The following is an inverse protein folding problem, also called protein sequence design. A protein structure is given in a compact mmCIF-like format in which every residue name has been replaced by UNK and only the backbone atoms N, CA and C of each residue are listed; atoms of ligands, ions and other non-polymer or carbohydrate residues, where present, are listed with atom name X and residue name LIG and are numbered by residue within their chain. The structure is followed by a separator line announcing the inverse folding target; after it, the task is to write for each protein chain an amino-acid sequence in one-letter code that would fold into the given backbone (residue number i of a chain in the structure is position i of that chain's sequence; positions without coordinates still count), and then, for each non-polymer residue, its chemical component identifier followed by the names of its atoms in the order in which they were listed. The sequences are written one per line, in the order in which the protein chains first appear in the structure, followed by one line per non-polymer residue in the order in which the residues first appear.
data_IF_946217749139
#
_entry.id   IF_946217749139
#
_cell.length_a   1.000
_cell.length_b   1.000
_cell.length_c   1.000
_cell.angle_alpha   90.00
_cell.angle_beta   90.00
_cell.angle_gamma   90.00
#
_symmetry.space_group_name_H-M   'P 1'
#
loop_
_entity.id
_entity.type
_entity.pdbx_description
1 polymer ?
#
# COMPACT_ATOMS: atom_id res chain seq x y z
N UNK A 1 8.58 0.66 3.16
CA UNK A 1 9.29 -0.43 3.90
C UNK A 1 10.71 -0.65 2.63
N UNK A 2 12.00 -1.07 3.33
CA UNK A 2 12.75 -1.12 2.52
C UNK A 2 13.18 -2.62 2.58
N UNK A 3 12.44 -3.74 2.80
CA UNK A 3 12.06 -4.95 2.89
C UNK A 3 12.02 -5.70 1.67
N UNK A 4 12.58 -6.79 0.75
CA UNK A 4 12.02 -7.76 0.04
C UNK A 4 11.10 -8.58 0.63
N UNK A 5 9.85 -8.27 0.36
CA UNK A 5 9.01 -9.23 1.14
C UNK A 5 8.64 -10.61 0.26
N UNK A 6 9.65 -10.92 -0.38
CA UNK A 6 9.50 -11.86 -1.52
C UNK A 6 9.99 -12.94 -0.57
N UNK A 7 11.45 -12.41 0.26
CA UNK A 7 11.81 -13.17 1.16
C UNK A 7 11.58 -13.62 2.50
N UNK A 8 10.37 -12.92 3.02
CA UNK A 8 9.27 -13.30 4.00
C UNK A 8 9.51 -14.95 4.22
N UNK A 9 10.23 -15.48 5.62
CA UNK A 9 9.81 -16.70 6.36
C UNK A 9 8.81 -16.69 7.72
N UNK A 10 7.85 -17.71 7.98
CA UNK A 10 7.01 -17.83 8.65
C UNK A 10 7.70 -18.63 9.80
N UNK A 11 7.68 -18.25 10.98
CA UNK A 11 8.93 -18.29 12.01
C UNK A 11 7.69 -19.38 13.10
N UNK A 12 6.60 -18.35 13.29
CA UNK A 12 5.61 -19.21 14.10
C UNK A 12 4.16 -18.38 13.79
N UNK A 13 3.16 -18.67 14.42
CA UNK A 13 1.87 -18.16 14.21
C UNK A 13 0.79 -18.66 15.41
N UNK A 14 -0.07 -17.84 15.79
CA UNK A 14 -1.55 -17.80 16.57
C UNK A 14 -2.24 -17.33 16.13
N UNK A 15 -3.49 -17.82 16.70
CA UNK A 15 -4.98 -16.87 16.28
C UNK A 15 -5.90 -17.17 17.45
N UNK A 16 -6.46 -15.75 17.53
CA UNK A 16 -7.53 -15.87 18.66
C UNK A 16 -9.21 -15.15 17.71
N UNK A 17 -9.89 -15.61 17.88
CA UNK A 17 -11.29 -15.27 18.39
C UNK A 17 -11.69 -13.76 18.91
N UNK A 18 -11.97 -12.99 17.82
CA UNK A 18 -12.36 -11.98 18.63
C UNK A 18 -14.22 -11.77 18.31
N UNK A 19 -15.58 -11.98 19.14
CA UNK A 19 -16.87 -11.90 19.03
C UNK A 19 -16.96 -10.65 18.50
N UNK A 20 -18.06 -10.41 18.34
CA UNK A 20 -18.59 -8.74 18.14
C UNK A 20 -18.90 -8.11 19.38
N UNK A 21 -18.15 -6.85 19.11
CA UNK A 21 -18.53 -6.17 20.66
C UNK A 21 -19.75 -5.24 20.80
N UNK A 22 -20.78 -5.84 21.65
CA UNK A 22 -22.34 -5.15 22.04
C UNK A 22 -22.08 -3.82 23.05
N UNK A 23 -22.98 -2.84 22.41
CA UNK A 23 -22.81 -1.84 23.13
C UNK A 23 -23.47 -1.90 24.69
N UNK A 24 -24.35 -3.23 24.67
CA UNK A 24 -24.76 -3.64 26.10
C UNK A 24 -24.22 -4.43 27.24
N UNK A 25 -22.76 -4.62 26.76
CA UNK A 25 -21.88 -5.14 27.66
C UNK A 25 -22.29 -6.65 27.37
N UNK A 26 -23.15 -7.40 26.55
CA UNK A 26 -23.59 -8.50 26.33
C UNK A 26 -22.62 -9.17 25.48
N UNK A 27 -21.97 -8.95 24.94
CA UNK A 27 -20.41 -9.14 23.73
C UNK A 27 -20.18 -10.29 24.52
N UNK A 28 -19.55 -11.64 23.67
CA UNK A 28 -18.49 -12.03 24.13
C UNK A 28 -17.34 -12.28 24.78
N UNK A 29 -16.58 -12.73 25.14
CA UNK A 29 -15.15 -12.37 25.66
C UNK A 29 -14.47 -12.92 24.08
N UNK A 30 -13.12 -12.99 24.34
CA UNK A 30 -12.00 -12.91 23.44
C UNK A 30 -11.52 -14.74 23.17
N UNK A 31 -11.75 -15.45 22.58
CA UNK A 31 -11.28 -16.79 22.79
C UNK A 31 -9.96 -16.90 22.26
N UNK A 32 -9.17 -16.48 23.64
CA UNK A 32 -7.82 -17.09 22.89
C UNK A 32 -7.40 -18.48 23.20
N UNK A 33 -6.07 -18.49 22.70
CA UNK A 33 -5.65 -20.07 21.94
C UNK A 33 -4.69 -19.88 23.31
N UNK A 34 -4.39 -21.34 23.75
CA UNK A 34 -2.79 -21.18 24.71
C UNK A 34 -1.95 -21.90 24.30
N UNK A 35 -1.61 -22.21 23.19
CA UNK A 35 -0.65 -22.71 22.28
C UNK A 35 -0.64 -22.38 20.81
N UNK A 36 0.60 -22.12 19.89
CA UNK A 36 0.83 -21.92 18.99
C UNK A 36 0.03 -22.63 18.32
N UNK A 37 -0.21 -22.35 17.22
CA UNK A 37 -0.83 -23.32 15.99
C UNK A 37 0.29 -23.83 14.52
N UNK A 38 -0.02 -25.29 14.66
CA UNK A 38 0.63 -25.88 13.72
C UNK A 38 0.76 -25.30 12.55
N UNK A 39 2.12 -25.37 12.51
CA UNK A 39 2.90 -24.76 10.99
C UNK A 39 3.25 -25.59 10.08
N UNK A 40 2.45 -26.16 9.23
CA UNK A 40 2.93 -26.84 7.93
C UNK A 40 3.11 -26.22 6.77
N UNK A 41 4.18 -26.74 5.83
CA UNK A 41 4.77 -25.76 4.70
C UNK A 41 3.69 -25.66 4.49
N UNK A 42 2.56 -25.87 3.73
CA UNK A 42 1.95 -24.84 3.27
C UNK A 42 1.34 -23.77 3.89
N UNK A 43 0.90 -24.07 5.03
CA UNK A 43 0.83 -22.83 5.76
C UNK A 43 1.31 -21.53 5.91
N UNK A 44 2.84 -21.80 5.97
CA UNK A 44 3.98 -21.01 6.16
C UNK A 44 4.07 -20.07 4.68
N UNK A 45 3.72 -21.42 3.54
CA UNK A 45 3.84 -20.34 2.03
C UNK A 45 2.67 -19.71 1.78
N UNK A 46 1.47 -19.94 2.35
CA UNK A 46 0.47 -19.59 1.93
C UNK A 46 0.14 -18.29 2.99
N UNK A 47 0.66 -17.97 4.34
CA UNK A 47 1.08 -16.77 5.05
C UNK A 47 2.13 -15.73 4.65
N UNK A 48 3.38 -16.79 3.68
CA UNK A 48 4.54 -15.76 3.63
C UNK A 48 3.89 -14.51 1.86
N UNK A 49 2.61 -15.67 1.41
CA UNK A 49 2.58 -15.12 -0.04
C UNK A 49 1.23 -14.09 0.38
N UNK A 50 0.35 -14.46 1.40
CA UNK A 50 -0.54 -13.40 1.80
C UNK A 50 0.12 -11.91 2.36
N UNK A 51 0.75 -12.11 2.99
CA UNK A 51 1.44 -10.80 3.68
C UNK A 51 2.04 -9.91 2.38
N UNK A 52 3.35 -10.74 2.18
CA UNK A 52 4.00 -9.85 0.50
C UNK A 52 2.81 -9.55 -0.28
N UNK A 53 2.12 -9.96 -0.66
CA UNK A 53 0.82 -9.73 -1.66
C UNK A 53 0.14 -8.41 -1.09
N UNK A 54 -0.62 -8.48 0.29
CA UNK A 54 -1.22 -7.34 1.01
C UNK A 54 -0.23 -5.98 1.21
N UNK A 55 0.94 -5.82 1.60
CA UNK A 55 1.90 -5.26 2.16
C UNK A 55 2.24 -4.62 0.77
N UNK A 56 2.59 -5.43 -0.30
CA UNK A 56 3.65 -4.84 -1.32
C UNK A 56 2.91 -3.88 -2.91
N UNK A 57 1.75 -3.44 -2.27
CA UNK A 57 0.26 -2.79 -2.94
C UNK A 57 0.01 -1.54 -2.75
N UNK A 58 -0.72 -1.81 -1.15
CA UNK A 58 -0.72 -0.53 -0.91
C UNK A 58 -0.30 -0.61 0.93
N UNK A 59 0.40 -0.28 0.98
CA UNK A 59 0.99 -0.52 2.20
C UNK A 59 1.62 1.32 2.72
N UNK A 60 1.15 1.84 4.22
CA UNK A 60 1.63 3.11 4.09
C UNK A 60 3.12 2.90 5.81
N UNK A 61 4.01 3.47 5.08
CA UNK A 61 4.97 3.06 6.28
C UNK A 61 4.29 3.97 7.44
N UNK A 62 4.63 3.23 9.09
CA UNK A 62 4.52 3.81 9.90
C UNK A 62 5.45 3.77 10.90
N UNK A 63 5.06 4.84 11.94
CA UNK A 63 6.34 4.63 12.92
C UNK A 63 5.20 5.13 14.46
N UNK A 64 5.75 4.06 15.65
CA UNK A 64 5.18 3.93 17.03
C UNK A 64 5.11 5.88 16.92
N UNK A 65 3.96 5.98 17.86
CA UNK A 65 3.63 6.90 17.98
C UNK A 65 4.12 7.63 20.06
N UNK A 66 4.63 7.90 20.01
CA UNK A 66 5.41 8.28 21.64
C UNK A 66 4.74 8.48 22.51
N UNK A 67 3.17 9.50 22.14
CA UNK A 67 2.33 9.82 23.11
C UNK A 67 1.29 8.41 23.10
N UNK A 68 1.49 7.38 22.51
CA UNK A 68 0.29 6.18 22.54
C UNK A 68 0.02 5.37 23.72
N UNK A 69 -1.04 5.39 24.32
CA UNK A 69 -1.46 4.60 25.19
C UNK A 69 -1.71 3.23 24.91
N UNK A 70 -1.03 2.49 23.85
CA UNK A 70 -1.17 1.54 23.44
C UNK A 70 -0.24 0.23 24.02
N UNK A 71 0.09 -0.90 24.68
CA UNK A 71 0.62 -1.67 25.12
C UNK A 71 1.33 -2.81 23.89
N UNK A 72 0.77 -2.62 22.22
CA UNK A 72 1.46 -3.07 21.13
C UNK A 72 2.76 -2.81 21.01
N UNK A 73 3.55 -1.36 21.30
CA UNK A 73 4.45 -0.92 20.58
C UNK A 73 5.68 -1.68 21.86
N UNK A 74 5.26 -1.72 22.98
CA UNK A 74 6.26 -2.09 23.92
C UNK A 74 6.41 -3.50 23.63
N UNK A 75 5.27 -4.75 23.39
CA UNK A 75 5.36 -5.92 23.02
C UNK A 75 5.84 -6.34 21.87
N UNK A 76 5.60 -5.27 20.74
CA UNK A 76 6.48 -5.80 19.67
C UNK A 76 7.99 -5.64 20.02
N UNK A 77 8.46 -4.45 20.53
CA UNK A 77 9.45 -4.17 20.83
C UNK A 77 10.31 -5.53 21.97
N UNK A 78 9.61 -5.70 22.68
CA UNK A 78 9.66 -6.67 23.15
C UNK A 78 10.07 -8.42 22.62
N UNK A 79 9.36 -8.39 21.88
CA UNK A 79 9.67 -9.60 20.93
C UNK A 79 10.75 -9.68 19.98
N UNK A 80 10.80 -8.26 18.99
CA UNK A 80 12.15 -8.20 18.17
C UNK A 80 13.12 -8.51 18.80
N UNK A 81 13.23 -7.83 20.51
CA UNK A 81 14.60 -7.38 20.89
C UNK A 81 15.21 -8.95 21.39
N UNK A 82 14.32 -9.46 21.95
CA UNK A 82 15.23 -10.97 22.84
C UNK A 82 14.36 -12.13 22.98
N UNK A 83 13.31 -12.30 22.57
CA UNK A 83 12.30 -13.57 21.90
C UNK A 83 12.19 -13.89 23.61
N UNK A 84 12.37 -12.84 25.20
CA UNK A 84 12.23 -12.87 26.49
C UNK A 84 10.74 -13.78 26.54
N UNK A 85 9.67 -12.46 26.47
CA UNK A 85 8.23 -12.52 26.58
C UNK A 85 8.07 -13.73 25.44
N UNK A 86 7.45 -14.66 26.26
CA UNK A 86 5.86 -15.56 26.04
C UNK A 86 5.59 -15.13 24.55
N UNK A 87 5.75 -15.79 23.71
CA UNK A 87 5.00 -15.34 22.34
C UNK A 87 3.40 -15.70 22.46
N UNK A 88 2.96 -16.45 23.07
CA UNK A 88 1.49 -16.97 23.16
C UNK A 88 0.89 -15.85 24.39
N UNK A 89 1.90 -15.51 25.68
CA UNK A 89 1.22 -14.41 26.81
C UNK A 89 1.00 -13.17 25.85
N UNK A 90 2.08 -12.55 24.85
CA UNK A 90 1.92 -11.78 23.98
C UNK A 90 1.17 -11.62 23.01
N UNK A 91 0.26 -12.27 22.54
CA UNK A 91 -0.45 -12.60 21.04
C UNK A 91 -2.18 -12.34 22.33
N UNK A 92 -2.25 -12.89 23.36
CA UNK A 92 -3.02 -12.95 24.10
C UNK A 92 -3.78 -11.63 24.43
N UNK A 93 -2.60 -10.57 25.44
CA UNK A 93 -2.36 -9.20 25.18
C UNK A 93 -2.93 -8.46 24.34
N UNK A 94 -2.25 -8.68 23.09
CA UNK A 94 -2.93 -8.30 21.97
C UNK A 94 -4.61 -8.47 21.52
N UNK A 95 -5.07 -9.67 21.93
CA UNK A 95 -5.77 -9.94 21.36
C UNK A 95 -7.07 -9.28 22.29
N UNK A 96 -7.25 -9.14 23.34
CA UNK A 96 -7.51 -8.36 24.36
C UNK A 96 -7.84 -7.08 24.16
N UNK A 97 -6.45 -6.19 23.53
CA UNK A 97 -6.27 -4.82 23.12
C UNK A 97 -7.37 -4.63 22.14
N UNK A 98 -6.85 -5.40 20.92
CA UNK A 98 -7.56 -5.00 19.90
C UNK A 98 -9.13 -5.19 20.17
N UNK A 99 -9.45 -6.56 21.04
CA UNK A 99 -11.33 -6.32 21.49
C UNK A 99 -11.65 -4.95 22.20
N UNK A 100 -10.86 -4.39 22.97
CA UNK A 100 -11.54 -3.46 23.62
C UNK A 100 -11.30 -1.95 23.14
N UNK A 101 -10.49 -1.92 22.05
CA UNK A 101 -10.27 -0.92 20.70
C UNK A 101 -11.69 -0.73 19.65
N UNK A 102 -11.87 -2.02 19.58
CA UNK A 102 -13.65 -2.39 18.76
C UNK A 102 -14.41 -1.76 19.13
N UNK A 103 -15.51 -0.99 18.39
CA UNK A 103 -16.64 -0.73 18.76
C UNK A 103 -17.77 -1.58 18.15
N UNK A 104 -18.92 -1.23 18.57
CA UNK A 104 -19.86 -2.00 18.36
C UNK A 104 -20.42 -2.11 16.67
N UNK A 105 -19.45 -1.89 15.63
CA UNK A 105 -19.90 -1.90 14.32
C UNK A 105 -18.89 -2.39 13.71
N UNK A 106 -17.68 -2.62 14.69
CA UNK A 106 -16.71 -3.66 14.00
C UNK A 106 -17.10 -5.29 13.71
N UNK A 107 -17.12 -5.71 12.65
CA UNK A 107 -17.30 -7.39 12.79
C UNK A 107 -16.43 -8.05 13.49
N UNK A 108 -16.94 -9.24 13.91
CA UNK A 108 -16.65 -10.66 14.77
C UNK A 108 -15.33 -11.19 13.57
N UNK A 109 -14.43 -11.35 14.22
CA UNK A 109 -13.43 -11.70 13.15
C UNK A 109 -12.39 -12.03 14.26
N UNK A 110 -10.61 -12.61 13.56
CA UNK A 110 -9.52 -13.14 14.40
C UNK A 110 -8.68 -12.47 14.38
N UNK A 111 -7.92 -12.52 15.51
CA UNK A 111 -6.46 -11.99 15.71
C UNK A 111 -5.91 -13.19 15.09
N UNK A 112 -5.00 -12.48 14.39
CA UNK A 112 -3.60 -13.41 13.55
C UNK A 112 -2.43 -12.90 14.08
N UNK A 113 -1.51 -13.49 14.91
CA UNK A 113 -0.31 -12.77 15.01
C UNK A 113 1.23 -13.94 14.35
N UNK A 114 2.06 -13.54 13.53
CA UNK A 114 2.44 -14.10 12.68
C UNK A 114 3.95 -13.60 13.20
N UNK A 115 5.25 -14.44 13.54
CA UNK A 115 6.60 -14.32 13.66
C UNK A 115 6.76 -14.43 12.53
N UNK A 116 7.96 -13.47 11.86
CA UNK A 116 8.63 -13.78 10.58
C UNK A 116 9.78 -13.28 10.58
N UNK A 117 10.23 -13.91 9.96
CA UNK A 117 11.39 -13.26 9.29
C UNK A 117 11.71 -12.72 7.78
N UNK A 118 12.56 -11.57 7.39
CA UNK A 118 12.62 -11.25 6.43
C UNK A 118 14.04 -11.17 6.01
N UNK A 119 15.04 -11.35 5.38
CA UNK A 119 16.64 -11.31 5.04
C UNK A 119 17.39 -10.99 5.94
N UNK A 120 16.67 -12.64 7.14
CA UNK A 120 17.06 -12.45 8.50
C UNK A 120 16.67 -11.51 9.61
N UNK A 121 16.36 -10.77 9.50
CA UNK A 121 15.91 -9.76 10.54
C UNK A 121 14.85 -10.23 10.85
N UNK A 122 14.31 -10.07 12.65
CA UNK A 122 12.92 -10.75 13.20
C UNK A 122 12.15 -9.39 12.80
N UNK A 123 11.23 -10.26 12.65
CA UNK A 123 9.76 -8.94 12.45
C UNK A 123 8.31 -10.11 13.07
N UNK A 124 7.53 -9.03 13.29
CA UNK A 124 6.54 -9.55 14.10
C UNK A 124 4.96 -9.20 12.75
N UNK A 125 4.26 -10.06 12.26
CA UNK A 125 2.95 -9.32 11.20
C UNK A 125 2.02 -9.51 11.97
N UNK A 126 0.79 -8.80 12.17
CA UNK A 126 -0.21 -8.55 13.02
C UNK A 126 -1.71 -8.71 12.24
N UNK A 127 -2.42 -9.57 11.67
CA UNK A 127 -3.30 -9.29 11.30
C UNK A 127 -5.04 -9.60 11.94
N UNK A 128 -6.03 -8.31 11.48
CA UNK A 128 -7.29 -8.68 11.44
C UNK A 128 -8.17 -9.09 10.83
N UNK A 129 -8.46 -10.13 10.57
CA UNK A 129 -8.89 -10.87 9.84
C UNK A 129 -10.50 -11.38 10.45
N UNK A 130 -11.61 -11.42 8.75
CA UNK A 130 -12.88 -11.50 9.10
C UNK A 130 -13.11 -12.98 9.00
N UNK A 131 -14.23 -13.62 9.60
CA UNK A 131 -14.70 -14.76 9.84
C UNK A 131 -15.44 -15.01 8.26
N UNK A 132 -15.12 -15.73 7.13
CA UNK A 132 -16.06 -15.52 6.07
C UNK A 132 -16.74 -17.23 6.26
N UNK A 133 -17.80 -17.59 5.11
CA UNK A 133 -18.47 -18.74 5.40
C UNK A 133 -17.83 -19.41 4.07
N UNK A 134 -17.90 -20.67 3.50
CA UNK A 134 -17.57 -20.85 1.99
C UNK A 134 -18.21 -22.50 2.23
N UNK A 135 -18.07 -22.72 0.97
CA UNK A 135 -19.21 -24.75 0.07
C UNK A 135 -17.17 -25.29 -0.10
N UNK A 136 -17.08 -26.68 0.24
CA UNK A 136 -16.53 -27.33 -0.54
C UNK A 136 -17.04 -28.72 -0.75
N UNK A 137 -16.35 -28.66 -2.72
CA UNK A 137 -16.88 -29.71 -3.29
C UNK A 137 -16.29 -30.92 -3.35
N UNK A 138 -16.39 -32.00 -3.21
CA UNK A 138 -15.45 -32.96 -2.87
C UNK A 138 -16.48 -34.54 -4.30
N UNK A 139 -15.46 -34.63 -5.19
CA UNK A 139 -16.38 -35.75 -6.27
C UNK A 139 -16.37 -37.00 -5.23
N UNK A 140 -17.32 -37.72 -5.70
CA UNK A 140 -17.54 -38.71 -4.89
C UNK A 140 -17.96 -39.79 -5.97
N UNK A 141 -17.74 -40.78 -5.78
CA UNK A 141 -18.20 -42.15 -6.79
C UNK A 141 -19.46 -43.02 -6.15
N UNK A 142 -20.70 -43.28 -6.58
CA UNK A 142 -21.18 -44.38 -5.82
C UNK A 142 -21.84 -45.09 -6.60
N UNK A 143 -22.09 -45.70 -6.78
CA UNK A 143 -22.73 -46.95 -7.81
C UNK A 143 -22.18 -46.94 -9.34
N UNK A 144 -20.63 -46.57 -9.44
CA UNK A 144 -19.93 -46.20 -10.94
C UNK A 144 -20.95 -45.04 -11.66
N UNK A 145 -21.43 -44.01 -10.53
CA UNK A 145 -22.05 -42.53 -11.07
C UNK A 145 -20.79 -41.52 -10.11
N UNK A 146 -20.28 -40.68 -11.02
CA UNK A 146 -19.80 -39.39 -10.56
C UNK A 146 -20.65 -38.88 -9.64
N UNK A 147 -20.64 -38.01 -8.58
CA UNK A 147 -21.47 -37.11 -8.13
C UNK A 147 -20.83 -36.27 -6.91
N UNK A 148 -20.97 -35.24 -6.96
CA UNK A 148 -20.24 -33.66 -5.84
C UNK A 148 -21.21 -33.69 -4.69
N UNK A 149 -20.34 -33.79 -3.66
CA UNK A 149 -20.72 -33.81 -2.19
C UNK A 149 -20.53 -32.26 -2.14
N UNK A 150 -21.69 -31.35 -1.43
CA UNK A 150 -21.27 -29.83 -1.05
C UNK A 150 -21.26 -30.18 1.08
N UNK A 151 -20.31 -29.68 0.77
CA UNK A 151 -20.10 -29.19 2.56
C UNK A 151 -20.03 -27.85 2.81
N UNK A 152 -20.62 -27.23 3.69
CA UNK A 152 -20.93 -25.69 4.20
C UNK A 152 -19.22 -25.83 4.99
N UNK A 153 -18.52 -24.57 5.20
CA UNK A 153 -18.12 -24.52 6.10
C UNK A 153 -18.08 -23.32 5.99
N UNK A 154 -18.34 -22.87 7.54
CA UNK A 154 -18.62 -21.94 8.80
C UNK A 154 -17.35 -20.61 9.08
N UNK A 155 -15.69 -21.80 8.99
CA UNK A 155 -14.71 -20.69 9.63
C UNK A 155 -13.98 -20.57 9.11
N UNK A 156 -13.88 -20.19 7.96
CA UNK A 156 -12.89 -19.91 7.01
C UNK A 156 -12.67 -18.76 7.13
N UNK A 157 -11.04 -18.83 7.62
CA UNK A 157 -9.85 -17.43 7.97
C UNK A 157 -10.03 -17.00 6.46
N UNK A 158 -9.18 -17.58 5.77
CA UNK A 158 -8.71 -16.78 4.30
C UNK A 158 -8.71 -18.01 3.55
N UNK A 159 -9.10 -17.61 2.12
CA UNK A 159 -8.99 -18.03 1.24
C UNK A 159 -7.77 -17.60 -0.47
N UNK A 160 -7.63 -18.68 -1.30
CA UNK A 160 -6.79 -18.05 -1.75
C UNK A 160 -6.80 -16.62 -2.32
N UNK A 161 -8.79 -16.52 -2.44
CA UNK A 161 -9.30 -14.83 -3.21
C UNK A 161 -9.82 -14.06 -1.64
N UNK A 162 -9.37 -14.57 -0.74
CA UNK A 162 -9.83 -13.44 0.29
C UNK A 162 -9.05 -12.43 0.61
N UNK A 163 -9.35 -11.32 0.72
CA UNK A 163 -8.38 -9.73 0.92
C UNK A 163 -7.96 -10.48 2.49
N UNK A 164 -6.53 -9.67 2.83
CA UNK A 164 -6.51 -9.15 4.00
C UNK A 164 -7.17 -7.88 4.36
N UNK A 165 -7.68 -7.49 5.05
CA UNK A 165 -8.34 -5.83 5.68
C UNK A 165 -7.51 -5.47 6.23
N UNK A 166 -6.92 -5.78 7.35
CA UNK A 166 -5.63 -5.15 8.18
C UNK A 166 -4.95 -5.90 8.44
N UNK A 167 -3.84 -5.14 8.29
CA UNK A 167 -2.38 -5.82 8.87
C UNK A 167 -1.48 -4.83 8.89
N UNK A 168 -0.55 -5.35 10.02
CA UNK A 168 0.45 -4.53 10.63
C UNK A 168 2.08 -5.57 10.62
N UNK A 169 3.00 -5.10 10.29
CA UNK A 169 4.02 -4.95 9.78
C UNK A 169 5.16 -4.68 10.79
N UNK A 170 5.92 -5.29 11.45
CA UNK A 170 6.58 -4.34 12.15
C UNK A 170 8.42 -5.45 12.09
N UNK A 171 9.30 -4.91 11.42
CA UNK A 171 10.68 -5.43 11.09
C UNK A 171 11.52 -5.12 12.18
N UNK A 172 12.86 -5.10 13.12
CA UNK A 172 13.83 -4.50 13.20
C UNK A 172 15.11 -3.89 12.28
N UNK A 173 15.26 -2.99 12.46
CA UNK A 173 16.02 -2.60 11.55
C UNK A 173 17.43 -3.12 11.55
N UNK A 174 18.30 -3.70 10.79
CA UNK A 174 19.83 -4.08 10.62
C UNK A 174 20.77 -2.81 11.20
N UNK A 175 21.59 -3.00 12.08
CA UNK A 175 22.64 -2.18 12.63
C UNK A 175 22.48 -0.88 13.42
N UNK A 176 21.31 -0.72 13.99
CA UNK A 176 20.11 0.58 14.48
C UNK A 176 19.52 -0.01 15.68
N UNK A 177 20.62 -0.60 17.11
CA UNK A 177 19.62 -0.91 18.03
C UNK A 177 18.68 -0.16 18.98
N UNK A 178 17.72 -0.49 18.45
CA UNK A 178 16.05 -0.17 19.14
C UNK A 178 15.26 0.34 18.08
N UNK A 179 15.45 0.39 16.36
CA UNK A 179 15.17 1.13 15.63
C UNK A 179 13.75 -0.15 14.99
N UNK A 180 12.65 -0.14 14.45
CA UNK A 180 11.73 -0.76 14.73
C UNK A 180 10.93 0.00 13.30
N UNK A 181 11.52 -0.53 11.86
CA UNK A 181 10.43 -0.36 10.90
C UNK A 181 8.94 -0.94 10.91
N UNK A 182 8.55 0.10 11.02
CA UNK A 182 6.56 -0.57 10.36
C UNK A 182 5.89 -0.14 9.34
N UNK A 183 5.08 -0.71 8.88
CA UNK A 183 4.18 -1.00 7.88
C UNK A 183 2.84 -1.64 7.83
N UNK A 184 2.06 -0.66 7.24
CA UNK A 184 0.05 -1.03 7.46
C UNK A 184 -0.16 -0.71 6.38
N UNK A 185 -1.02 -1.91 6.28
CA UNK A 185 -2.39 -1.36 5.08
C UNK A 185 -3.57 -1.60 5.65
N UNK A 186 -4.83 -1.20 5.09
CA UNK A 186 -6.10 -1.00 5.99
C UNK A 186 -7.55 -0.98 4.08
N UNK A 187 -7.78 -2.23 4.00
CA UNK A 187 -8.22 -2.12 2.81
C UNK A 187 -9.69 -2.21 3.22
N UNK A 188 -9.98 -1.72 4.28
CA UNK A 188 -11.48 -1.94 4.40
C UNK A 188 -12.24 -0.21 4.60
N UNK A 189 -11.06 0.64 3.74
CA UNK A 189 -11.28 2.28 3.63
C UNK A 189 -12.70 2.36 2.98
N UNK A 190 -13.41 3.72 3.41
CA UNK A 190 -14.54 4.72 2.96
C UNK A 190 -13.31 5.65 2.15
N UNK A 191 -14.01 6.19 1.31
CA UNK A 191 -13.73 7.36 0.72
C UNK A 191 -12.97 8.08 1.56
N UNK A 192 -11.98 8.48 1.49
CA UNK A 192 -10.98 9.74 2.12
C UNK A 192 -10.72 9.19 3.14
N UNK A 193 -10.08 7.88 3.69
CA UNK A 193 -9.70 7.56 4.68
C UNK A 193 -8.83 6.67 4.31
N UNK A 194 -7.10 6.81 5.12
CA UNK A 194 -6.18 6.02 5.15
C UNK A 194 -6.06 4.54 5.89
N UNK A 195 -6.21 4.79 7.16
CA UNK A 195 -6.19 3.58 7.88
C UNK A 195 -7.32 3.55 9.13
N UNK A 196 -8.15 2.73 9.30
CA UNK A 196 -8.90 3.08 10.16
C UNK A 196 -8.26 3.32 11.81
N UNK A 197 -8.41 4.52 12.26
CA UNK A 197 -8.35 4.85 13.68
C UNK A 197 -8.51 3.70 14.72
N UNK A 198 -8.97 3.05 14.67
CA UNK A 198 -8.94 2.26 16.12
C UNK A 198 -8.20 1.17 15.98
N UNK A 199 -7.25 0.72 14.45
CA UNK A 199 -6.55 -0.30 14.13
C UNK A 199 -5.12 0.25 14.09
N UNK A 200 -4.96 1.42 13.53
CA UNK A 200 -3.75 2.71 13.37
C UNK A 200 -3.47 2.26 14.70
N UNK A 201 -4.13 3.62 15.36
CA UNK A 201 -3.68 4.39 16.51
C UNK A 201 -4.22 4.06 17.83
N UNK A 202 -5.27 3.81 17.95
CA UNK A 202 -5.80 2.74 19.10
C UNK A 202 -4.91 2.00 19.59
N UNK A 203 -4.90 0.77 18.18
CA UNK A 203 -4.59 -0.78 18.54
C UNK A 203 -3.29 -1.06 18.37
N UNK A 204 -2.92 -0.66 17.48
CA UNK A 204 -1.34 -0.25 16.89
C UNK A 204 -0.40 0.69 17.54
N UNK A 205 -0.86 1.74 18.23
CA UNK A 205 -0.09 2.60 18.68
C UNK A 205 0.77 3.25 17.48
N UNK A 206 0.26 3.57 16.36
CA UNK A 206 1.00 3.66 15.25
C UNK A 206 0.60 5.25 14.78
N UNK A 207 1.04 6.04 14.40
CA UNK A 207 0.95 6.99 13.33
C UNK A 207 1.43 6.68 11.82
N UNK A 208 0.91 7.74 11.00
CA UNK A 208 1.94 7.90 9.43
C UNK A 208 3.13 8.57 9.68
N UNK A 209 4.20 7.99 9.25
CA UNK A 209 5.14 8.41 8.78
C UNK A 209 5.45 9.67 7.90
N UNK A 210 4.97 9.62 6.72
CA UNK A 210 4.67 10.98 6.15
C UNK A 210 2.64 10.39 5.43
N UNK A 211 2.12 11.99 5.26
CA UNK A 211 0.78 11.50 4.50
C UNK A 211 0.71 11.17 3.16
N UNK A 212 0.28 10.73 2.32
CA UNK A 212 0.21 10.39 0.97
C UNK A 212 0.19 11.57 0.18
N UNK A 213 -0.90 12.80 0.42
CA UNK A 213 -0.81 13.65 -0.62
C UNK A 213 0.99 14.59 -0.61
N UNK A 214 1.42 14.61 0.76
CA UNK A 214 3.06 14.70 0.71
C UNK A 214 3.98 14.29 -0.15
N UNK A 215 3.78 13.05 -0.06
CA UNK A 215 4.51 12.01 -0.74
C UNK A 215 4.43 12.08 -2.40
N UNK A 216 2.94 12.04 -2.79
CA UNK A 216 2.42 11.96 -3.58
C UNK A 216 2.72 13.64 -4.74
N UNK A 217 2.70 14.59 -3.86
CA UNK A 217 3.18 15.98 -4.03
C UNK A 217 4.96 16.52 -4.63
N UNK A 218 5.80 15.34 -3.75
CA UNK A 218 7.09 15.66 -4.24
C UNK A 218 7.55 14.65 -4.73
N UNK A 219 6.59 13.21 -5.12
CA UNK A 219 6.79 12.92 -6.11
C UNK A 219 6.47 13.80 -7.82
N UNK A 220 5.37 14.57 -7.65
CA UNK A 220 5.03 15.23 -8.95
C UNK A 220 5.97 16.14 -9.28
N UNK A 221 6.47 16.80 -7.90
CA UNK A 221 7.82 17.98 -8.20
C UNK A 221 8.64 17.67 -8.69
N UNK A 222 9.24 16.43 -8.17
CA UNK A 222 10.62 15.78 -8.30
C UNK A 222 10.78 15.26 -9.82
N UNK A 223 9.65 14.76 -10.08
CA UNK A 223 9.16 14.55 -11.73
C UNK A 223 9.36 15.37 -12.75
N UNK A 224 8.55 16.20 -12.31
CA UNK A 224 8.65 18.07 -13.02
C UNK A 224 9.74 19.04 -13.18
N UNK A 225 10.51 18.58 -12.06
CA UNK A 225 11.72 19.31 -11.86
C UNK A 225 12.62 18.45 -13.40
N UNK A 226 12.85 17.31 -13.10
CA UNK A 226 13.42 16.62 -13.49
C UNK A 226 13.29 16.89 -15.71
N UNK A 227 12.22 16.50 -15.76
CA UNK A 227 11.47 16.54 -16.77
C UNK A 227 11.63 18.29 -17.16
N UNK A 228 12.10 19.09 -16.83
CA UNK A 228 12.13 20.65 -17.40
C UNK A 228 13.44 20.94 -17.15
N UNK A 229 14.41 20.37 -16.38
CA UNK A 229 15.44 20.53 -16.18
C UNK A 229 16.52 19.94 -17.04
N UNK A 230 16.39 18.23 -17.63
CA UNK A 230 17.45 17.05 -17.93
C UNK A 230 16.78 16.57 -19.10
N UNK A 231 15.75 16.99 -19.39
CA UNK A 231 15.37 16.43 -20.67
C UNK A 231 15.34 17.81 -21.80
N UNK A 232 15.97 17.75 -22.78
CA UNK A 232 16.55 18.41 -23.71
C UNK A 232 15.74 18.63 -24.84
N UNK A 233 14.57 17.23 -25.57
CA UNK A 233 13.95 17.45 -26.61
C UNK A 233 12.59 17.61 -26.12
N UNK A 234 11.94 18.67 -26.66
CA UNK A 234 10.40 18.85 -26.32
C UNK A 234 9.68 18.11 -26.90
N UNK A 235 9.59 17.08 -27.54
CA UNK A 235 8.68 15.99 -28.11
C UNK A 235 8.77 14.80 -26.59
N UNK A 236 10.11 14.91 -25.96
CA UNK A 236 10.11 13.53 -25.13
C UNK A 236 9.46 14.19 -23.56
N UNK A 237 9.82 15.54 -23.36
CA UNK A 237 9.32 16.39 -22.53
C UNK A 237 7.57 16.34 -22.32
N UNK A 238 7.25 16.86 -23.15
CA UNK A 238 5.57 16.40 -24.10
C UNK A 238 5.32 15.26 -23.61
N UNK A 239 5.85 13.99 -23.52
CA UNK A 239 5.74 12.75 -23.46
C UNK A 239 5.88 12.39 -22.14
N UNK A 240 6.52 12.51 -21.23
CA UNK A 240 6.92 12.55 -20.28
C UNK A 240 6.01 12.90 -19.29
N UNK A 241 5.42 13.94 -19.43
CA UNK A 241 4.56 15.11 -18.98
C UNK A 241 3.48 14.21 -18.86
N UNK A 242 2.89 14.15 -19.92
CA UNK A 242 1.20 12.77 -20.46
C UNK A 242 1.50 11.75 -19.58
N UNK A 243 2.86 10.97 -19.66
CA UNK A 243 3.09 9.76 -18.99
C UNK A 243 3.02 9.97 -17.10
N UNK A 244 3.41 11.07 -16.70
CA UNK A 244 3.21 11.64 -15.26
C UNK A 244 2.17 11.78 -15.00
N UNK A 245 0.83 12.49 -15.70
CA UNK A 245 0.09 12.66 -15.40
C UNK A 245 -1.46 11.73 -15.61
N UNK A 246 -0.55 10.76 -16.70
CA UNK A 246 -1.32 9.47 -16.40
C UNK A 246 -1.19 8.43 -15.15
N UNK A 247 0.01 8.44 -15.05
CA UNK A 247 0.00 7.40 -13.90
C UNK A 247 -0.26 7.99 -12.59
N UNK A 248 -0.30 9.34 -12.55
CA UNK A 248 -1.07 9.73 -11.35
C UNK A 248 -2.57 9.97 -11.52
N UNK A 249 -3.44 10.08 -12.83
CA UNK A 249 -4.79 9.49 -12.95
C UNK A 249 -5.00 8.49 -12.88
N UNK A 250 -4.37 7.35 -13.06
CA UNK A 250 -4.77 6.25 -12.98
C UNK A 250 -5.53 5.72 -11.81
N UNK A 251 -6.22 4.59 -11.93
CA UNK A 251 -6.73 3.84 -10.77
C UNK A 251 -6.13 3.11 -10.10
N UNK A 252 -4.86 2.96 -10.18
CA UNK A 252 -3.88 2.06 -9.03
C UNK A 252 -3.51 2.77 -7.86
N UNK A 253 -3.65 2.69 -7.02
CA UNK A 253 -3.84 2.72 -5.49
C UNK A 253 -2.36 3.59 -5.21
N UNK A 254 -1.57 2.77 -5.80
CA UNK A 254 0.19 3.21 -5.85
C UNK A 254 0.85 3.63 -6.67
N UNK A 255 1.61 4.71 -6.39
CA UNK A 255 2.81 4.28 -7.49
C UNK A 255 4.06 3.74 -7.35
N UNK A 256 4.84 3.05 -8.09
CA UNK A 256 5.79 2.24 -8.53
C UNK A 256 7.33 2.78 -9.09
N UNK A 257 7.88 3.86 -8.74
CA UNK A 257 8.57 4.98 -9.23
C UNK A 257 9.45 4.57 -10.20
N UNK A 258 10.03 3.45 -9.83
CA UNK A 258 10.86 2.09 -11.24
C UNK A 258 10.20 1.52 -12.08
N UNK A 259 8.87 1.08 -12.09
CA UNK A 259 8.04 0.76 -13.00
C UNK A 259 7.71 2.06 -13.84
N UNK A 260 7.55 3.09 -13.08
CA UNK A 260 7.23 4.03 -13.79
C UNK A 260 8.46 4.57 -14.76
N UNK A 261 9.84 4.76 -14.31
CA UNK A 261 10.77 5.33 -14.78
C UNK A 261 10.95 3.57 -16.21
N UNK A 262 10.86 2.41 -15.83
CA UNK A 262 11.28 1.78 -17.12
C UNK A 262 10.21 1.45 -18.22
N UNK A 263 9.08 1.81 -17.92
CA UNK A 263 8.00 1.82 -18.71
C UNK A 263 7.47 3.05 -19.74
N UNK A 264 8.17 4.37 -18.79
CA UNK A 264 7.73 5.74 -19.55
C UNK A 264 9.23 6.40 -19.99
N UNK A 265 10.07 5.92 -19.40
CA UNK A 265 11.49 6.93 -19.74
C UNK A 265 12.44 5.91 -20.75
N UNK A 266 12.65 6.95 -21.50
CA UNK A 266 13.98 6.04 -22.24
C UNK A 266 15.29 5.75 -21.21
N UNK A 267 16.19 4.89 -22.08
CA UNK A 267 17.05 4.16 -20.88
C UNK A 267 18.26 5.21 -20.36
N UNK A 268 18.70 5.99 -21.18
CA UNK A 268 19.66 7.30 -20.69
C UNK A 268 18.92 7.95 -19.56
N UNK A 269 17.79 8.25 -19.44
CA UNK A 269 16.79 9.33 -18.46
C UNK A 269 16.61 8.47 -17.23
N UNK A 270 16.27 7.26 -17.01
CA UNK A 270 16.08 6.12 -16.01
C UNK A 270 17.14 6.59 -14.68
N UNK A 271 18.42 6.57 -14.87
CA UNK A 271 19.18 6.48 -13.87
C UNK A 271 18.64 8.30 -13.07
N UNK A 272 19.59 8.88 -14.03
CA UNK A 272 19.14 10.24 -13.37
C UNK A 272 17.45 10.67 -12.80
N UNK A 273 16.76 10.35 -13.12
CA UNK A 273 15.41 9.90 -12.92
C UNK A 273 15.25 10.10 -11.31
N UNK A 274 15.78 8.44 -11.21
CA UNK A 274 16.12 7.89 -9.96
C UNK A 274 16.54 8.45 -8.90
N UNK A 275 18.05 9.01 -9.24
CA UNK A 275 18.80 9.54 -8.55
C UNK A 275 18.26 11.11 -7.80
N UNK A 276 17.35 11.85 -9.26
CA UNK A 276 15.91 13.08 -8.16
C UNK A 276 15.37 12.58 -7.47
N UNK A 277 14.86 11.41 -7.40
CA UNK A 277 13.96 11.01 -6.54
C UNK A 277 14.24 10.84 -4.82
N UNK A 278 15.97 10.11 -5.47
CA UNK A 278 16.05 9.60 -3.93
C UNK A 278 16.53 10.76 -3.33
N UNK A 279 17.33 12.34 -3.67
CA UNK A 279 17.59 13.74 -3.59
C UNK A 279 16.13 13.99 -2.80
N UNK A 280 15.12 14.22 -3.55
CA UNK A 280 13.64 14.40 -2.77
C UNK A 280 13.47 13.24 -1.96
N UNK A 281 13.85 12.54 -1.08
CA UNK A 281 14.18 11.84 -0.35
C UNK A 281 12.80 10.46 -0.60
N UNK A 282 12.36 10.25 -1.67
CA UNK A 282 11.39 9.30 -2.35
C UNK A 282 12.44 7.92 -2.07
N UNK A 283 12.64 7.18 -1.41
CA UNK A 283 13.29 5.67 -1.76
C UNK A 283 12.47 4.60 -1.38
N UNK A 284 11.64 4.46 -1.08
CA UNK A 284 10.75 3.62 -0.72
C UNK A 284 10.43 2.86 -2.47
N UNK A 285 10.08 1.32 -2.88
CA UNK A 285 9.86 1.18 -3.79
C UNK A 285 8.57 1.14 -4.57
N UNK A 286 7.80 1.65 -3.33
CA UNK A 286 5.92 1.83 -3.95
C UNK A 286 5.69 3.08 -2.82
N UNK A 287 4.30 4.33 -3.11
CA UNK A 287 4.26 4.68 -1.90
C UNK A 287 2.71 4.46 -2.54
N UNK A 288 1.53 4.84 -1.44
CA UNK A 288 0.29 5.24 -1.66
C UNK A 288 -0.21 6.55 -1.98
N UNK A 289 -0.39 6.57 -3.03
CA UNK A 289 -1.28 7.74 -3.61
C UNK A 289 -2.24 8.34 -3.54
N UNK A 290 -1.66 9.86 -3.27
CA UNK A 290 -3.21 10.37 -3.18
C UNK A 290 -2.98 12.07 -3.76
N UNK A 291 -3.50 12.07 -4.82
CA UNK A 291 -3.62 13.31 -5.57
C UNK A 291 -4.17 14.66 -5.33
N UNK A 292 -5.07 14.57 -4.02
CA UNK A 292 -5.38 16.24 -3.31
C UNK A 292 -4.87 17.38 -3.77
N UNK A 293 -2.99 17.39 -3.81
CA UNK A 293 -2.40 18.56 -3.75
C UNK A 293 -1.75 18.75 -5.36
N UNK A 294 -1.75 17.73 -5.96
CA UNK A 294 -1.52 18.17 -7.21
C UNK A 294 -2.55 18.27 -8.51
N UNK A 295 -3.98 17.63 -7.82
CA UNK A 295 -4.79 17.29 -8.92
C UNK A 295 -5.13 18.96 -10.03
N UNK A 296 -4.94 20.54 -9.08
CA UNK A 296 -4.62 21.28 -10.07
C UNK A 296 -4.05 21.30 -11.48
N UNK A 297 -2.96 20.37 -11.06
CA UNK A 297 -1.79 20.39 -12.03
C UNK A 297 -1.95 19.27 -13.61
N UNK A 298 -2.77 17.53 -12.60
CA UNK A 298 -3.18 16.80 -13.60
C UNK A 298 -4.73 17.36 -14.82
N UNK A 299 -5.04 17.96 -14.70
CA UNK A 299 -6.09 18.62 -15.27
C UNK A 299 -5.80 19.10 -16.97
N UNK A 300 -4.96 20.05 -16.06
CA UNK A 300 -4.19 19.94 -18.09
C UNK A 300 -2.82 20.52 -18.17
N UNK A 301 -2.44 20.51 -19.26
CA UNK A 301 -0.42 20.96 -19.10
C UNK A 301 -0.86 22.00 -19.73
N UNK A 302 0.74 23.01 -19.72
CA UNK A 302 0.79 24.23 -20.19
C UNK A 302 2.07 23.92 -20.77
N UNK A 303 2.41 24.57 -22.01
CA UNK A 303 3.76 24.87 -23.07
C UNK A 303 3.29 26.49 -23.18
N UNK A 304 4.76 26.35 -22.41
CA UNK A 304 4.87 28.34 -22.16
C UNK A 304 6.28 28.70 -23.75
N UNK A 305 6.28 29.35 -24.15
CA UNK A 305 7.27 30.17 -24.75
C UNK A 305 7.63 30.98 -24.70
N UNK A 306 8.96 30.94 -25.30
CA UNK A 306 9.48 32.27 -25.02
C UNK A 306 9.16 33.71 -24.87
N UNK A 307 8.35 33.67 -26.05
CA UNK A 307 7.61 34.43 -26.80
C UNK A 307 6.26 35.20 -26.22
N UNK A 308 5.98 34.82 -25.33
CA UNK A 308 4.67 34.83 -24.34
C UNK A 308 3.81 34.22 -24.63
N UNK A 309 4.08 33.25 -26.46
CA UNK A 309 2.60 32.28 -26.39
C UNK A 309 2.49 30.95 -25.75
N UNK A 310 1.23 30.81 -25.18
CA UNK A 310 0.78 29.59 -23.95
C UNK A 310 -0.28 28.91 -24.65
N UNK A 311 -0.09 27.41 -24.61
CA UNK A 311 -0.73 26.54 -25.04
C UNK A 311 -1.18 25.86 -24.06
N UNK A 312 -2.58 25.75 -23.71
CA UNK A 312 -3.18 24.89 -22.41
C UNK A 312 -3.97 24.27 -23.17
N UNK A 313 -3.95 22.48 -22.65
CA UNK A 313 -3.93 21.17 -23.89
C UNK A 313 -4.64 20.30 -22.29
N UNK A 314 -5.91 19.49 -22.08
CA UNK A 314 -5.92 18.12 -21.19
C UNK A 314 -5.04 17.16 -21.95
N UNK A 315 -4.12 16.61 -21.32
CA UNK A 315 -3.13 15.48 -21.31
C UNK A 315 -4.05 14.56 -22.38
N UNK A 316 -5.21 13.95 -22.69
CA UNK A 316 -5.55 13.46 -23.70
C UNK A 316 -5.57 13.35 -25.29
N UNK A 317 -5.30 15.22 -25.35
CA UNK A 317 -5.29 15.87 -26.69
C UNK A 317 -3.77 15.30 -27.49
N UNK A 318 -3.22 15.32 -26.32
CA UNK A 318 -1.87 15.18 -26.48
C UNK A 318 -1.16 14.03 -27.23
N UNK A 319 -0.79 14.22 -28.36
CA UNK A 319 -0.32 13.20 -29.49
C UNK A 319 -1.54 12.99 -30.75
N UNK A 320 -2.32 13.22 -30.96
CA UNK A 320 -3.45 12.94 -31.60
C UNK A 320 -4.00 14.50 -31.75
N UNK A 321 -4.84 15.47 -31.07
CA UNK A 321 -4.68 16.54 -31.48
C UNK A 321 -3.59 17.99 -31.47
N UNK A 322 -2.73 17.71 -30.96
CA UNK A 322 -1.85 18.76 -30.84
C UNK A 322 -0.27 17.62 -30.27
N UNK A 323 0.35 17.73 -31.04
CA UNK A 323 1.70 17.45 -31.34
C UNK A 323 2.64 18.38 -31.20
N UNK A 324 3.85 18.11 -30.72
CA UNK A 324 4.93 18.54 -30.24
C UNK A 324 5.85 18.24 -30.77
N UNK A 325 6.79 18.98 -31.31
CA UNK A 325 8.17 18.61 -32.25
C UNK A 325 8.82 19.45 -32.17
N UNK A 326 10.25 19.31 -32.69
CA UNK A 326 11.53 19.95 -32.02
C UNK A 326 11.38 20.32 -34.59
N UNK A 327 11.87 21.79 -34.78
CA UNK A 327 12.77 21.76 -35.97
C UNK A 327 14.12 21.85 -35.62
N UNK A 328 14.25 21.98 -37.20
CA UNK A 328 16.13 21.33 -37.43
C UNK A 328 16.95 23.03 -36.62
N UNK A 329 16.12 23.75 -36.93
CA UNK A 329 17.08 24.94 -35.97
C UNK A 329 16.57 24.95 -34.36
N UNK A 330 16.36 24.03 -33.81
CA UNK A 330 16.02 23.77 -32.38
C UNK A 330 15.14 24.57 -31.79
N UNK A 331 14.39 24.88 -32.52
CA UNK A 331 12.95 25.95 -31.70
C UNK A 331 11.77 24.59 -32.22
N UNK A 332 10.96 24.70 -30.85
CA UNK A 332 10.07 24.03 -30.45
C UNK A 332 8.41 24.43 -31.87
N UNK A 333 8.59 23.17 -32.41
CA UNK A 333 6.77 23.25 -33.07
C UNK A 333 5.72 22.65 -32.23
N UNK A 334 4.49 23.39 -32.17
CA UNK A 334 3.37 22.94 -31.49
C UNK A 334 2.63 22.83 -33.29
N UNK A 335 1.88 21.82 -33.02
CA UNK A 335 0.66 21.81 -34.13
C UNK A 335 -0.79 21.39 -33.59
N UNK A 336 -2.20 22.13 -33.63
CA UNK A 336 -3.11 21.92 -33.04
C UNK A 336 -3.92 21.37 -34.36
N UNK A 337 -4.47 19.98 -34.40
CA UNK A 337 -5.83 20.27 -35.48
C UNK A 337 -6.96 19.61 -34.60
N UNK A 338 -7.63 20.53 -34.56
CA UNK A 338 -9.37 20.36 -34.31
C UNK A 338 -10.04 22.00 -34.54
N UNK A 339 -11.14 21.85 -34.49
CA UNK A 339 -12.18 22.99 -35.18
C UNK A 339 -12.08 24.02 -34.30
N UNK A 340 -11.80 25.42 -34.64
CA UNK A 340 -11.91 26.56 -33.83
C UNK A 340 -13.39 26.58 -33.68
N UNK A 341 -13.33 26.46 -32.36
CA UNK A 341 -15.18 27.01 -31.46
C UNK A 341 -15.28 28.49 -31.17
N UNK A 342 -13.88 28.94 -30.48
CA UNK A 342 -14.38 30.75 -30.37
C UNK A 342 -13.12 31.14 -30.18
N UNK A 343 -12.94 32.38 -30.47
CA UNK A 343 -11.95 33.84 -30.59
C UNK A 343 -12.62 34.65 -30.02
N UNK A 344 -11.62 35.22 -29.14
CA UNK A 344 -12.21 36.76 -28.05
C UNK A 344 -10.41 36.96 -27.80
N UNK A 345 -10.70 38.54 -28.08
CA UNK A 345 -9.36 39.36 -27.70
C UNK A 345 -9.87 39.54 -25.95
N UNK A 346 -8.84 39.02 -25.23
CA UNK A 346 -8.90 39.81 -23.65
C UNK A 346 -8.28 41.12 -23.48
N UNK A 347 -8.84 42.17 -22.94
CA UNK A 347 -8.32 42.99 -22.52
C UNK A 347 -7.66 43.22 -21.44
#
# INVERSE_FOLDING_TARGET
MRYDLGQLRVDKLIVHELPRHLASGAGGQPILSDIESPLTQEVKNFFREKIARTLGTEAYDVEFDPDTTSPVPGLVADNLEDSRRDFVVMSQEMARHLYQCQGGVNPEGLLTVVQVRIEDHPGLCILKLEKEEGARVRQQTSDGKTTFSVQHIRDLMLTGKTRVFKIGLFVRRPGDVGTIEGAVCDRQKGYGTTVANFFLSRFLGCQLKELPEITTKRFFEAAESFINEVVTDPERKAQYEVALVAELNATRASVEPEAFASNNLATEHRQTFMTRLQEAALTAPSFVKDTNLVEPHLRRIQFTFQTGVSVLASPDHIGEQLKVGQEEDGRTRVEITDFLKDMRGRR
#
